data_IF_259793483947
#
_entry.id   IF_259793483947
#
_cell.length_a   1.000
_cell.length_b   1.000
_cell.length_c   1.000
_cell.angle_alpha   90.00
_cell.angle_beta   90.00
_cell.angle_gamma   90.00
#
_symmetry.space_group_name_H-M   'P 1'
#
loop_
_entity.id
_entity.type
_entity.pdbx_description
1 polymer ?
#
# COMPACT_ATOMS: atom_id res chain seq x y z
N UNK A 1 1.70 6.24 -13.06
CA UNK A 1 2.30 5.27 -13.17
C UNK A 1 2.07 4.48 -11.79
N UNK A 2 2.28 3.03 -12.67
CA UNK A 2 1.91 1.98 -11.67
C UNK A 2 3.38 1.33 -11.09
N UNK A 3 3.27 1.30 -9.78
CA UNK A 3 4.30 0.52 -8.90
C UNK A 3 3.93 -0.12 -7.56
N UNK A 4 4.43 -1.65 -8.19
CA UNK A 4 4.20 -2.56 -7.15
C UNK A 4 5.39 -2.73 -5.74
N UNK A 5 4.74 -2.93 -4.86
CA UNK A 5 5.16 -2.79 -3.25
C UNK A 5 4.77 -3.68 -2.91
N UNK A 6 6.33 -4.41 -2.18
CA UNK A 6 5.87 -5.63 -1.48
C UNK A 6 5.63 -5.06 0.21
N UNK A 7 4.79 -5.93 0.65
CA UNK A 7 3.89 -5.15 2.43
C UNK A 7 4.39 -6.50 3.26
N UNK A 8 5.38 -6.23 3.89
CA UNK A 8 5.48 -6.57 5.33
C UNK A 8 4.64 -7.03 5.99
N UNK A 9 4.25 -8.06 6.86
CA UNK A 9 3.12 -7.77 7.43
C UNK A 9 1.67 -7.98 7.61
N UNK A 10 1.68 -8.02 6.18
CA UNK A 10 0.28 -8.21 5.37
C UNK A 10 -0.35 -9.50 5.34
N UNK A 11 -0.90 -10.13 6.80
CA UNK A 11 -1.30 -11.84 6.08
C UNK A 11 -3.01 -12.20 6.76
N UNK A 12 -3.93 -10.77 6.44
CA UNK A 12 -5.02 -11.59 6.82
C UNK A 12 -6.26 -10.03 5.68
N UNK A 13 -6.83 -10.33 5.55
CA UNK A 13 -8.25 -9.64 4.88
C UNK A 13 -8.19 -8.08 5.69
N UNK A 14 -8.02 -8.27 7.10
CA UNK A 14 -8.25 -6.84 7.38
C UNK A 14 -6.50 -6.49 7.32
N UNK A 15 -5.81 -6.72 7.76
CA UNK A 15 -4.28 -5.84 7.22
C UNK A 15 -4.72 -5.53 5.59
N UNK A 16 -5.57 -6.66 4.67
CA UNK A 16 -5.37 -5.68 2.85
C UNK A 16 -5.98 -4.02 3.26
N UNK A 17 -7.46 -4.37 3.93
CA UNK A 17 -8.21 -3.25 3.85
C UNK A 17 -7.79 -2.09 4.65
N UNK A 18 -6.67 -2.53 5.89
CA UNK A 18 -6.03 -1.18 6.37
C UNK A 18 -4.66 -0.54 5.37
N UNK A 19 -3.75 -1.42 4.85
CA UNK A 19 -3.46 -0.75 3.94
C UNK A 19 -3.93 -0.08 2.60
N UNK A 20 -5.24 -0.39 2.13
CA UNK A 20 -5.83 -0.10 0.89
C UNK A 20 -5.98 1.04 1.35
N UNK A 21 -6.98 1.24 2.58
CA UNK A 21 -7.54 2.59 3.15
C UNK A 21 -6.35 3.26 3.33
N UNK A 22 -5.20 3.42 4.17
CA UNK A 22 -4.52 4.03 3.73
C UNK A 22 -3.96 4.92 2.77
N UNK A 23 -3.81 3.70 1.86
CA UNK A 23 -2.91 4.28 0.41
C UNK A 23 -3.55 5.75 -0.36
N UNK A 24 -5.32 5.29 -0.37
CA UNK A 24 -5.97 6.01 -0.59
C UNK A 24 -5.98 7.46 0.02
N UNK A 25 -5.63 7.51 0.96
CA UNK A 25 -6.20 8.63 1.75
C UNK A 25 -4.45 9.36 1.13
N UNK A 26 -3.33 9.15 0.27
CA UNK A 26 -2.41 9.74 -0.25
C UNK A 26 -3.20 10.94 -1.11
N UNK A 27 -2.63 11.83 -1.44
CA UNK A 27 -2.67 12.68 -2.35
C UNK A 27 -1.58 12.17 -3.51
N UNK A 28 -1.99 12.32 -4.70
CA UNK A 28 -1.62 11.56 -6.30
C UNK A 28 -1.71 10.14 -6.63
N UNK A 29 -2.61 10.01 -5.52
CA UNK A 29 -2.85 8.02 -5.58
C UNK A 29 -4.38 8.00 -6.45
N UNK A 30 -4.23 7.54 -7.77
CA UNK A 30 -5.77 7.45 -8.28
C UNK A 30 -6.27 5.87 -7.84
N UNK A 31 -5.55 5.24 -7.81
CA UNK A 31 -5.94 3.45 -7.38
C UNK A 31 -5.44 2.56 -6.73
N UNK A 32 -5.86 2.16 -6.01
CA UNK A 32 -4.49 0.92 -5.06
C UNK A 32 -5.32 -0.43 -5.62
N UNK A 33 -4.30 -1.18 -5.67
CA UNK A 33 -5.13 -2.98 -5.52
C UNK A 33 -3.92 -3.54 -4.62
N UNK A 34 -4.53 -4.09 -3.76
CA UNK A 34 -3.98 -5.10 -2.78
C UNK A 34 -3.94 -6.72 -3.40
N UNK A 35 -3.24 -7.41 -2.75
CA UNK A 35 -2.69 -8.58 -3.38
C UNK A 35 -2.39 -9.47 -2.00
N UNK A 36 -3.45 -9.48 -0.89
CA UNK A 36 -2.87 -10.57 0.24
C UNK A 36 -2.41 -11.84 -0.23
N UNK A 37 -2.79 -12.76 -1.17
CA UNK A 37 -1.84 -13.95 -1.62
C UNK A 37 -0.21 -13.52 -1.92
N UNK A 38 -0.14 -12.44 -2.41
CA UNK A 38 1.62 -11.92 -2.58
C UNK A 38 2.24 -11.19 -1.78
N UNK A 39 1.52 -10.27 -0.80
CA UNK A 39 1.72 -9.86 0.36
C UNK A 39 2.07 -8.32 -0.62
N UNK A 40 1.57 -7.89 -2.09
CA UNK A 40 1.88 -6.59 -2.45
C UNK A 40 0.71 -5.43 -2.83
N UNK A 41 1.00 -4.43 -2.45
CA UNK A 41 0.25 -3.51 -3.16
C UNK A 41 0.46 -2.94 -4.17
N UNK A 42 -0.38 -2.60 -5.08
CA UNK A 42 0.17 -1.82 -6.76
C UNK A 42 -0.43 -0.99 -6.37
N UNK A 43 0.10 0.47 -6.72
CA UNK A 43 -0.29 1.84 -6.61
C UNK A 43 -0.32 2.45 -7.68
N UNK A 44 -1.54 3.20 -8.05
CA UNK A 44 -1.38 4.34 -9.55
C UNK A 44 -1.43 5.22 -9.39
N UNK A 45 -0.76 5.88 -9.94
CA UNK A 45 -0.99 7.86 -9.79
C UNK A 45 0.79 7.97 -9.73
N UNK A 46 0.80 9.48 -8.89
CA UNK A 46 1.71 9.99 -8.91
C UNK A 46 2.37 9.99 -7.54
N UNK A 47 1.74 9.86 -6.61
CA UNK A 47 2.30 9.47 -5.14
C UNK A 47 3.77 8.90 -5.38
N UNK A 48 4.90 9.35 -4.71
CA UNK A 48 6.17 9.02 -4.40
C UNK A 48 6.33 7.66 -3.60
N UNK A 49 6.96 7.06 -3.88
CA UNK A 49 7.73 5.59 -3.05
C UNK A 49 7.83 6.15 -1.55
N UNK A 50 8.14 6.77 -1.49
CA UNK A 50 8.93 7.61 -0.05
C UNK A 50 7.36 7.83 0.90
N UNK A 51 6.21 8.03 -0.08
CA UNK A 51 5.48 8.39 0.58
C UNK A 51 4.37 7.46 1.13
N UNK A 52 4.34 6.22 -0.01
CA UNK A 52 3.59 5.17 0.33
C UNK A 52 4.20 4.56 1.45
N UNK A 53 5.47 4.83 1.76
CA UNK A 53 6.16 3.62 2.23
C UNK A 53 6.06 4.26 3.61
N UNK A 54 6.23 5.65 3.82
CA UNK A 54 5.86 6.21 4.97
C UNK A 54 3.88 5.54 5.33
N UNK A 55 2.77 5.91 4.81
CA UNK A 55 2.04 5.62 4.82
C UNK A 55 1.75 4.04 5.21
N UNK A 56 2.11 3.09 4.30
CA UNK A 56 2.09 1.78 5.36
C UNK A 56 2.88 1.91 6.60
N UNK A 57 3.63 2.21 7.12
CA UNK A 57 4.43 2.09 8.47
C UNK A 57 3.14 2.49 9.20
N UNK A 58 2.53 3.95 8.95
CA UNK A 58 1.54 4.53 10.08
C UNK A 58 0.41 3.23 10.00
N UNK A 59 -0.03 2.50 9.06
CA UNK A 59 -0.82 1.79 8.85
C UNK A 59 -0.63 0.35 10.11
N UNK A 60 1.00 0.59 10.49
CA UNK A 60 1.13 -0.68 11.37
C UNK A 60 2.07 -1.86 10.57
N UNK A 61 2.43 -1.54 8.79
CA UNK A 61 3.30 -2.87 8.48
C UNK A 61 4.56 -1.51 7.75
N UNK A 62 5.12 -3.06 7.31
CA UNK A 62 6.68 -2.21 6.31
C UNK A 62 6.68 -2.53 4.53
N UNK A 63 7.24 -1.74 4.08
CA UNK A 63 7.71 -2.00 3.03
C UNK A 63 8.84 -2.68 2.65
N UNK A 64 9.26 -3.86 2.04
CA UNK A 64 10.34 -4.63 1.69
C UNK A 64 11.34 -4.18 0.96
#
# INVERSE_FOLDING_TARGET
MTTTYNIEGMTCPHCKATVEKALRGLDGVESVDVDLAKGTATVDGTATPEAVAQAVRLAGFDVK
#
